data_IF_835509164057
#
_entry.id   IF_835509164057
#
_cell.length_a   1.000
_cell.length_b   1.000
_cell.length_c   1.000
_cell.angle_alpha   90.00
_cell.angle_beta   90.00
_cell.angle_gamma   90.00
#
_symmetry.space_group_name_H-M   'P 1'
#
loop_
_entity.id
_entity.type
_entity.pdbx_description
1 polymer ?
#
# COMPACT_ATOMS: atom_id res chain seq x y z
N UNK A 1 -0.39 -31.77 -19.26
CA UNK A 1 -1.61 -32.49 -18.66
C UNK A 1 -2.00 -31.42 -17.35
N UNK A 2 -0.71 -31.20 -16.35
CA UNK A 2 -0.72 -30.37 -15.18
C UNK A 2 -1.63 -28.97 -15.44
N UNK A 3 -1.02 -28.06 -16.10
CA UNK A 3 -1.27 -27.22 -16.14
C UNK A 3 -2.67 -27.13 -16.89
N UNK A 4 -3.03 -27.62 -17.78
CA UNK A 4 -4.53 -27.64 -18.38
C UNK A 4 -5.60 -28.47 -17.14
N UNK A 5 -5.11 -29.10 -16.44
CA UNK A 5 -6.43 -29.34 -15.27
C UNK A 5 -6.45 -28.49 -14.24
N UNK A 6 -5.72 -27.21 -14.15
CA UNK A 6 -5.32 -26.18 -13.24
C UNK A 6 -6.44 -25.23 -14.47
N UNK A 7 -6.35 -24.84 -15.37
CA UNK A 7 -6.88 -23.79 -15.96
C UNK A 7 -8.67 -24.54 -16.08
N UNK A 8 -9.04 -26.14 -16.22
CA UNK A 8 -10.17 -26.15 -16.28
C UNK A 8 -11.10 -26.43 -14.81
N UNK A 9 -10.43 -26.69 -14.30
CA UNK A 9 -10.77 -26.36 -12.61
C UNK A 9 -10.83 -24.83 -11.81
N UNK A 10 -10.31 -23.93 -12.19
CA UNK A 10 -10.25 -22.62 -11.51
C UNK A 10 -9.80 -21.77 -12.55
N UNK A 11 -10.55 -21.71 -14.19
CA UNK A 11 -10.10 -20.97 -14.82
C UNK A 11 -9.04 -20.04 -14.75
N UNK A 12 -8.16 -20.36 -13.98
CA UNK A 12 -6.98 -19.04 -14.22
C UNK A 12 -5.79 -20.17 -14.00
N UNK A 13 -4.50 -19.15 -13.96
CA UNK A 13 -3.18 -19.81 -13.18
C UNK A 13 -2.33 -18.78 -12.19
N UNK A 14 -1.91 -18.73 -11.50
CA UNK A 14 -2.32 -19.87 -10.48
C UNK A 14 -3.56 -20.55 -9.96
N UNK A 15 -4.46 -21.37 -9.70
CA UNK A 15 -5.18 -21.91 -9.42
C UNK A 15 -5.48 -21.24 -7.83
N UNK A 16 -4.20 -21.37 -7.23
CA UNK A 16 -4.47 -21.08 -6.09
C UNK A 16 -4.06 -19.91 -5.53
N UNK A 17 -4.03 -18.95 -6.16
CA UNK A 17 -3.82 -17.81 -5.63
C UNK A 17 -5.01 -16.42 -6.38
N UNK A 18 -5.41 -15.55 -5.98
CA UNK A 18 -5.92 -14.06 -6.79
C UNK A 18 -5.22 -13.98 -7.75
N UNK A 19 -6.07 -13.60 -9.13
CA UNK A 19 -5.19 -13.18 -10.09
C UNK A 19 -5.04 -11.48 -10.03
N UNK A 20 -5.26 -10.87 -8.72
CA UNK A 20 -5.26 -9.66 -8.22
C UNK A 20 -5.28 -9.81 -6.82
N UNK A 21 -3.90 -9.86 -6.44
CA UNK A 21 -3.69 -9.91 -4.97
C UNK A 21 -3.11 -8.81 -4.22
N UNK A 22 -4.32 -8.06 -3.32
CA UNK A 22 -3.77 -6.85 -2.37
C UNK A 22 -3.32 -7.35 -0.88
N UNK A 23 -2.17 -7.19 -0.33
CA UNK A 23 -1.70 -7.80 0.88
C UNK A 23 -1.74 -5.89 1.89
N UNK A 24 -2.19 -6.04 3.38
CA UNK A 24 -2.20 -4.87 3.84
C UNK A 24 -0.87 -4.78 3.88
N UNK A 25 -0.30 -3.82 3.53
CA UNK A 25 1.29 -3.75 4.13
C UNK A 25 1.01 -2.27 4.28
N UNK A 26 2.02 -2.04 5.40
CA UNK A 26 2.37 -1.05 6.36
C UNK A 26 3.43 -0.71 6.46
N UNK A 27 4.10 0.81 6.00
CA UNK A 27 4.94 1.21 6.09
C UNK A 27 4.91 2.15 7.77
N UNK A 28 5.92 2.75 8.30
CA UNK A 28 6.33 3.61 8.74
C UNK A 28 7.63 4.66 8.18
N UNK A 29 7.05 5.92 7.81
CA UNK A 29 7.93 6.68 6.49
C UNK A 29 7.44 8.11 6.81
N UNK A 30 8.44 8.84 6.86
CA UNK A 30 8.60 10.26 6.60
C UNK A 30 8.34 10.81 5.11
N UNK A 31 7.10 11.22 4.90
CA UNK A 31 6.77 11.67 3.73
C UNK A 31 6.83 12.92 3.40
N UNK A 32 7.43 13.49 2.37
CA UNK A 32 7.02 14.92 1.73
C UNK A 32 5.82 15.56 2.19
N UNK A 33 5.39 16.18 3.24
CA UNK A 33 4.52 17.03 3.43
C UNK A 33 4.13 17.57 2.03
N UNK A 34 5.17 18.67 2.28
CA UNK A 34 5.17 19.97 1.10
C UNK A 34 4.70 19.66 0.01
N UNK A 35 4.66 18.38 -0.71
CA UNK A 35 4.35 17.49 -1.89
C UNK A 35 2.70 17.64 -1.78
N UNK A 36 2.71 16.71 -0.76
CA UNK A 36 1.28 16.23 -0.76
C UNK A 36 0.27 17.61 -0.58
N UNK A 37 0.56 18.56 0.28
CA UNK A 37 -0.50 20.10 0.33
C UNK A 37 -0.68 20.59 -0.87
N UNK A 38 0.28 20.58 -1.57
CA UNK A 38 0.64 21.48 -2.92
C UNK A 38 -0.29 20.64 -3.98
N UNK A 39 -0.32 19.19 -4.12
CA UNK A 39 -0.91 18.50 -5.28
C UNK A 39 -1.91 17.87 -5.21
N UNK A 40 -2.56 17.94 -3.64
CA UNK A 40 -3.28 16.59 -3.23
C UNK A 40 -4.62 17.26 -2.18
N UNK A 41 -5.65 16.80 -2.05
CA UNK A 41 -6.80 17.47 -1.66
C UNK A 41 -6.56 16.69 -0.05
N UNK A 42 -7.04 17.57 0.94
CA UNK A 42 -7.19 17.46 2.40
C UNK A 42 -7.38 15.97 2.59
N UNK A 43 -6.43 15.09 3.57
CA UNK A 43 -6.84 13.54 3.82
C UNK A 43 -5.78 12.88 3.23
N UNK A 44 -5.68 13.41 2.40
CA UNK A 44 -4.22 12.51 1.71
C UNK A 44 -3.28 12.26 2.08
N UNK A 45 -2.84 12.31 3.16
CA UNK A 45 -2.08 11.96 4.53
C UNK A 45 -2.76 11.34 5.97
N UNK A 46 -2.63 10.59 6.50
CA UNK A 46 -2.85 10.60 8.19
C UNK A 46 -2.05 11.52 8.90
N UNK A 47 -2.92 12.41 9.76
CA UNK A 47 -2.46 13.36 10.60
C UNK A 47 -1.06 13.01 11.95
N UNK A 48 -1.25 11.47 11.98
CA UNK A 48 0.10 11.02 12.33
C UNK A 48 1.39 11.62 11.82
N UNK A 49 1.26 11.33 10.57
CA UNK A 49 2.41 11.71 9.36
C UNK A 49 3.00 13.36 10.12
N UNK A 50 1.41 14.06 9.67
CA UNK A 50 1.79 16.02 9.91
C UNK A 50 2.52 16.10 11.11
N UNK A 51 2.17 14.77 11.88
CA UNK A 51 2.74 14.85 13.54
C UNK A 51 4.09 14.43 13.78
N UNK A 52 4.26 13.99 12.54
CA UNK A 52 5.48 13.06 13.00
C UNK A 52 6.68 13.25 13.45
N UNK A 53 7.62 14.68 12.57
CA UNK A 53 8.83 14.97 12.69
C UNK A 53 8.84 15.74 14.29
N UNK A 54 7.78 16.39 14.93
CA UNK A 54 7.38 17.63 15.68
C UNK A 54 7.23 16.13 17.01
N UNK A 55 7.15 14.69 17.04
CA UNK A 55 6.27 13.81 17.93
C UNK A 55 7.54 12.88 18.42
N UNK A 56 8.28 12.45 17.20
CA UNK A 56 9.45 11.66 16.89
C UNK A 56 11.01 12.27 16.78
N UNK A 57 10.98 13.41 15.92
CA UNK A 57 12.23 13.76 16.09
C UNK A 57 12.50 15.87 16.83
N UNK A 58 11.89 15.62 17.89
CA UNK A 58 11.35 16.74 18.49
C UNK A 58 13.01 18.03 18.53
N UNK A 59 14.27 17.45 18.14
CA UNK A 59 15.32 18.10 18.13
C UNK A 59 15.94 17.88 16.95
N UNK A 60 15.41 17.29 15.89
CA UNK A 60 16.31 17.98 14.74
C UNK A 60 15.20 19.56 13.92
#
# INVERSE_FOLDING_TARGET
>A
LQAQYIYDTFGKFPGTVPSIFVMPYLQAQHIDLDFYDRFYEKGAYLKTHAEHMKKWHPDE
#
